data_IF_681644474740
#
_entry.id   IF_681644474740
#
_cell.length_a   1.000
_cell.length_b   1.000
_cell.length_c   1.000
_cell.angle_alpha   90.00
_cell.angle_beta   90.00
_cell.angle_gamma   90.00
#
_symmetry.space_group_name_H-M   'P 1'
#
loop_
_entity.id
_entity.type
_entity.pdbx_description
1 polymer ?
#
# COMPACT_ATOMS: atom_id res chain seq x y z
N UNK A 1 6.77 10.63 -20.33
CA UNK A 1 5.57 10.38 -18.74
C UNK A 1 6.59 9.73 -17.57
N UNK A 2 6.58 10.46 -16.14
CA UNK A 2 6.80 9.96 -15.08
C UNK A 2 6.08 8.68 -14.78
N UNK A 3 7.24 7.53 -14.46
CA UNK A 3 6.65 6.26 -14.27
C UNK A 3 5.68 6.47 -12.49
N UNK A 4 4.16 5.81 -12.49
CA UNK A 4 3.82 5.85 -11.39
C UNK A 4 4.79 4.98 -10.14
N UNK A 5 4.47 5.32 -9.31
CA UNK A 5 5.69 4.44 -8.21
C UNK A 5 4.81 3.36 -7.74
N UNK A 6 5.68 2.31 -7.84
CA UNK A 6 5.15 0.95 -7.73
C UNK A 6 5.98 0.54 -6.53
N UNK A 7 4.95 -0.58 -5.55
CA UNK A 7 5.75 -1.13 -4.61
C UNK A 7 5.25 -2.54 -5.03
N UNK A 8 6.15 -3.62 -5.21
CA UNK A 8 6.21 -5.27 -4.65
C UNK A 8 6.03 -5.79 -3.08
N UNK A 9 4.84 -6.54 -2.96
CA UNK A 9 4.46 -7.25 -1.54
C UNK A 9 4.86 -8.56 -1.72
N UNK A 10 5.76 -8.95 -1.34
CA UNK A 10 5.97 -10.80 -0.88
C UNK A 10 5.47 -10.67 0.51
N UNK A 11 4.19 -11.91 0.56
CA UNK A 11 3.67 -12.08 1.68
C UNK A 11 4.30 -13.16 2.75
N UNK A 12 4.75 -13.27 3.87
CA UNK A 12 5.74 -14.68 3.99
C UNK A 12 4.85 -15.67 4.93
N UNK A 13 4.21 -14.85 6.06
CA UNK A 13 3.28 -15.68 7.12
C UNK A 13 1.90 -15.15 7.19
N UNK A 14 0.56 -15.98 7.06
CA UNK A 14 -0.41 -15.56 7.47
C UNK A 14 -0.97 -16.35 8.71
N UNK A 15 -0.75 -16.06 10.16
CA UNK A 15 -1.43 -16.76 11.07
C UNK A 15 -2.50 -16.58 11.95
N UNK A 16 -3.27 -17.70 10.81
CA UNK A 16 -5.07 -17.36 12.23
C UNK A 16 -5.03 -17.57 13.60
N UNK A 17 -5.36 -16.48 13.76
CA UNK A 17 -5.60 -16.31 15.41
C UNK A 17 -7.05 -16.03 16.21
N UNK A 18 -7.72 -15.55 15.17
CA UNK A 18 -9.29 -15.31 14.62
C UNK A 18 -9.36 -14.05 14.77
N UNK A 19 -10.33 -14.00 13.64
CA UNK A 19 -10.76 -12.82 13.71
C UNK A 19 -10.07 -11.73 12.00
N UNK A 20 -8.86 -11.49 12.69
CA UNK A 20 -7.96 -10.28 11.97
C UNK A 20 -6.21 -11.58 12.04
N UNK A 21 -5.81 -11.34 10.91
CA UNK A 21 -4.37 -12.06 11.06
C UNK A 21 -3.54 -11.28 10.77
N UNK A 22 -2.41 -10.94 11.33
CA UNK A 22 -1.37 -10.17 11.48
C UNK A 22 -0.21 -11.22 10.12
N UNK A 23 -0.05 -10.26 9.15
CA UNK A 23 1.08 -11.10 8.33
C UNK A 23 1.78 -10.29 7.90
N UNK A 24 3.14 -10.72 7.94
CA UNK A 24 4.60 -10.86 6.95
C UNK A 24 4.53 -10.24 6.21
N UNK A 25 4.95 -9.68 5.16
CA UNK A 25 5.44 -9.24 3.96
C UNK A 25 6.94 -8.38 4.05
N UNK A 26 7.64 -8.81 2.71
CA UNK A 26 8.49 -7.87 2.16
C UNK A 26 8.08 -6.92 1.03
N UNK A 27 7.74 -5.23 1.40
CA UNK A 27 7.77 -4.84 0.23
C UNK A 27 9.17 -3.62 -0.38
N UNK A 28 9.56 -4.50 -1.71
CA UNK A 28 10.36 -3.31 -2.43
C UNK A 28 9.70 -2.84 -3.43
N UNK A 29 10.42 -1.43 -3.56
CA UNK A 29 9.87 -0.19 -4.59
C UNK A 29 11.30 -1.23 -5.69
N UNK A 30 10.04 -0.78 -6.82
CA UNK A 30 10.25 -1.58 -8.06
C UNK A 30 10.46 -0.04 -9.22
N UNK A 31 9.53 0.78 -8.95
CA UNK A 31 9.93 1.98 -10.14
C UNK A 31 9.92 3.06 -8.95
N UNK A 32 10.67 3.64 -8.58
CA UNK A 32 10.89 4.55 -7.68
C UNK A 32 10.61 6.37 -8.35
N UNK A 33 10.32 5.86 -9.66
CA UNK A 33 10.35 7.21 -10.67
C UNK A 33 9.16 8.20 -10.57
N UNK A 34 8.73 8.92 -9.62
CA UNK A 34 8.53 10.28 -9.19
C UNK A 34 8.97 10.61 -7.86
N UNK A 35 9.53 11.88 -8.04
CA UNK A 35 10.35 12.76 -6.76
C UNK A 35 9.22 13.38 -5.96
N UNK A 36 7.77 13.29 -6.16
CA UNK A 36 7.14 13.76 -5.51
C UNK A 36 6.64 12.57 -4.59
N UNK A 37 6.92 11.46 -4.43
CA UNK A 37 6.13 9.93 -3.70
C UNK A 37 7.40 9.40 -3.71
N UNK A 38 8.32 9.49 -2.04
CA UNK A 38 9.03 9.05 -1.51
C UNK A 38 8.22 7.62 -0.44
N UNK A 39 8.71 6.52 -0.72
CA UNK A 39 8.74 5.52 0.16
C UNK A 39 9.87 4.56 1.35
N UNK A 40 9.88 4.66 2.48
CA UNK A 40 11.16 4.08 3.20
C UNK A 40 10.45 2.58 3.46
N UNK A 41 10.06 2.03 2.68
CA UNK A 41 8.84 0.33 3.38
C UNK A 41 8.54 0.49 4.24
N UNK A 42 7.79 1.71 5.30
CA UNK A 42 6.84 2.13 6.34
C UNK A 42 6.04 3.10 6.05
N UNK A 43 6.32 4.58 5.22
CA UNK A 43 5.59 5.25 5.68
C UNK A 43 5.37 5.99 3.75
N UNK A 44 4.75 6.00 3.46
CA UNK A 44 4.25 7.05 2.17
C UNK A 44 4.19 8.18 2.57
N UNK A 45 5.36 9.15 2.03
CA UNK A 45 5.75 10.49 1.76
C UNK A 45 5.49 10.99 0.48
N UNK A 46 4.32 11.95 0.36
CA UNK A 46 4.19 12.44 -0.42
C UNK A 46 4.83 14.36 -0.43
N UNK A 47 5.18 14.81 -1.64
CA UNK A 47 6.23 16.01 -1.87
C UNK A 47 5.59 17.00 -2.66
N UNK A 48 5.77 18.14 -2.70
CA UNK A 48 5.17 19.32 -3.60
C UNK A 48 5.97 18.52 -5.06
N UNK A 49 5.41 18.66 -6.07
CA UNK A 49 5.71 18.56 -7.58
C UNK A 49 6.59 19.48 -7.71
N UNK A 50 8.29 19.28 -8.43
CA UNK A 50 8.44 20.40 -8.94
C UNK A 50 7.72 21.31 -9.91
N UNK A 51 7.70 22.40 -10.40
CA UNK A 51 6.99 23.66 -10.97
C UNK A 51 7.31 23.14 -12.06
N UNK A 52 5.67 23.25 -13.02
CA UNK A 52 5.43 22.48 -14.07
C UNK A 52 4.51 21.09 -14.24
N UNK A 53 4.64 20.54 -12.83
CA UNK A 53 4.64 18.63 -12.82
C UNK A 53 2.94 18.53 -11.93
N UNK A 54 2.19 19.48 -12.83
CA UNK A 54 0.70 18.91 -12.50
C UNK A 54 0.08 17.28 -12.75
N UNK A 55 1.06 16.26 -11.92
CA UNK A 55 0.88 15.20 -12.06
C UNK A 55 -0.17 15.06 -11.14
N UNK A 56 -1.55 13.78 -11.54
CA UNK A 56 -1.98 13.11 -9.98
C UNK A 56 -1.25 12.23 -10.40
N UNK A 57 -1.06 11.99 -8.66
CA UNK A 57 0.42 11.02 -7.99
C UNK A 57 -0.20 9.37 -7.43
N UNK A 58 -0.46 8.91 -8.45
CA UNK A 58 -0.59 7.40 -8.48
C UNK A 58 0.53 6.51 -7.68
N UNK A 59 0.02 5.59 -6.80
CA UNK A 59 0.86 4.56 -6.00
C UNK A 59 -0.06 3.36 -6.55
N UNK A 60 1.06 2.42 -6.71
CA UNK A 60 0.46 1.00 -6.85
C UNK A 60 1.18 0.15 -5.93
N UNK A 61 0.78 -0.67 -5.26
CA UNK A 61 0.66 -1.58 -4.93
C UNK A 61 0.67 -3.18 -5.45
N UNK A 62 1.61 -3.66 -5.49
CA UNK A 62 1.37 -5.23 -6.41
C UNK A 62 1.99 -6.31 -5.43
N UNK A 63 0.85 -7.33 -5.84
CA UNK A 63 0.96 -8.34 -4.33
C UNK A 63 1.39 -9.40 -5.03
N UNK A 64 2.76 -10.33 -4.78
CA UNK A 64 2.91 -11.18 -5.67
C UNK A 64 2.64 -12.52 -4.47
N UNK A 65 1.09 -12.69 -4.29
CA UNK A 65 0.46 -14.12 -3.58
C UNK A 65 -0.36 -14.32 -4.74
N UNK A 66 -0.01 -15.69 -5.41
CA UNK A 66 -1.43 -16.16 -6.21
C UNK A 66 -2.48 -16.62 -5.35
N UNK A 67 -2.32 -17.02 -4.10
CA UNK A 67 -3.11 -17.67 -3.63
C UNK A 67 -4.39 -16.48 -2.40
N UNK A 68 -3.52 -15.19 -2.64
CA UNK A 68 -4.38 -13.90 -1.82
C UNK A 68 -5.15 -12.80 -2.87
N UNK A 69 -6.05 -12.32 -2.25
CA UNK A 69 -6.27 -10.81 -2.60
C UNK A 69 -6.17 -9.75 -1.99
N UNK A 70 -6.05 -8.66 -2.78
CA UNK A 70 -6.19 -7.00 -2.18
C UNK A 70 -7.33 -6.70 -1.74
N UNK A 71 -7.83 -6.44 -0.67
CA UNK A 71 -9.18 -5.66 -0.52
C UNK A 71 -9.07 -4.68 0.03
N UNK A 72 -8.20 -3.91 0.35
CA UNK A 72 -7.88 -2.21 1.06
C UNK A 72 -6.66 -2.02 1.65
N UNK A 73 -6.93 -0.42 1.55
CA UNK A 73 -5.93 -0.11 2.41
C UNK A 73 -6.21 1.16 3.30
N UNK A 74 -5.84 1.05 4.62
CA UNK A 74 -6.24 2.38 5.23
C UNK A 74 -4.95 3.24 5.07
N UNK A 75 -4.50 4.18 5.43
CA UNK A 75 -3.97 5.40 5.36
C UNK A 75 -4.44 6.59 6.87
N UNK A 76 -3.08 6.91 7.70
CA UNK A 76 -3.21 8.08 8.43
C UNK A 76 -2.40 8.69 8.43
N UNK A 77 -2.20 9.68 8.68
CA UNK A 77 -1.15 11.15 8.91
C UNK A 77 -0.21 11.15 9.77
N UNK A 78 0.74 11.47 9.79
CA UNK A 78 1.69 11.24 11.04
C UNK A 78 1.26 11.54 12.39
N UNK A 79 0.00 12.77 12.22
CA UNK A 79 -0.56 14.02 13.39
C UNK A 79 -1.73 12.96 13.92
N UNK A 80 -2.33 11.58 13.52
CA UNK A 80 -3.03 10.67 13.88
C UNK A 80 -4.35 11.05 13.30
N UNK A 81 -4.59 12.09 12.25
CA UNK A 81 -5.61 12.10 11.58
C UNK A 81 -6.24 10.86 10.42
N UNK A 82 -7.08 10.37 10.52
CA UNK A 82 -7.60 9.48 10.00
C UNK A 82 -7.64 10.21 8.29
N UNK A 83 -6.94 9.38 7.35
CA UNK A 83 -7.15 10.04 5.53
C UNK A 83 -8.53 9.59 5.34
N UNK A 84 -9.15 11.08 4.54
CA UNK A 84 -10.52 10.47 3.84
C UNK A 84 -10.55 10.69 2.26
N UNK A 85 -10.85 10.40 1.69
CA UNK A 85 -11.70 10.63 -0.05
C UNK A 85 -11.12 11.99 -0.42
N UNK A 86 -10.82 12.91 0.82
CA UNK A 86 -10.99 14.21 0.25
C UNK A 86 -9.10 14.49 -0.15
N UNK A 87 -8.58 13.89 0.28
CA UNK A 87 -7.54 13.35 0.15
C UNK A 87 -6.97 12.66 -0.90
N UNK A 88 -7.53 11.28 -0.55
CA UNK A 88 -7.22 10.03 -1.51
C UNK A 88 -9.01 10.25 -2.62
N UNK A 89 -8.87 10.78 -3.58
CA UNK A 89 -10.44 10.72 -4.22
C UNK A 89 -10.46 9.19 -5.14
N UNK A 90 -9.42 8.87 -5.23
CA UNK A 90 -9.57 7.31 -5.88
C UNK A 90 -8.40 6.02 -5.33
N UNK A 91 -9.06 5.05 -4.75
CA UNK A 91 -8.44 3.71 -4.75
C UNK A 91 -8.97 2.92 -5.65
N UNK A 92 -8.35 2.14 -6.19
CA UNK A 92 -8.51 0.96 -7.23
C UNK A 92 -7.75 -0.09 -6.94
N UNK A 93 -8.56 -1.52 -7.15
CA UNK A 93 -8.25 -2.01 -6.51
C UNK A 93 -8.50 -3.18 -8.04
N UNK A 94 -7.45 -3.82 -8.52
CA UNK A 94 -7.37 -4.92 -10.04
C UNK A 94 -7.23 -6.22 -10.18
N UNK A 95 -7.67 -6.94 -10.22
CA UNK A 95 -7.46 -8.68 -9.90
C UNK A 95 -7.57 -8.93 -11.42
N UNK A 96 -6.94 -9.18 -12.59
CA UNK A 96 -6.92 -9.62 -13.51
C UNK A 96 -5.53 -10.46 -13.96
N UNK A 97 -5.96 -11.18 -14.86
CA UNK A 97 -5.24 -12.13 -15.51
C UNK A 97 -3.36 -12.61 -14.47
N UNK A 98 -3.91 -12.80 -13.15
CA UNK A 98 -2.85 -12.68 -12.11
C UNK A 98 -2.24 -11.39 -11.91
N UNK A 99 -2.72 -10.00 -12.13
CA UNK A 99 -2.39 -9.06 -11.48
C UNK A 99 -2.72 -8.67 -9.80
N UNK A 100 -2.50 -8.41 -9.34
CA UNK A 100 -3.40 -8.07 -7.94
C UNK A 100 -2.41 -7.20 -7.09
N UNK A 101 -2.97 -6.30 -8.09
CA UNK A 101 -2.94 -4.54 -7.92
C UNK A 101 -3.92 -3.74 -7.11
N UNK A 102 -3.46 -2.77 -6.14
CA UNK A 102 -4.16 -1.84 -5.11
C UNK A 102 -3.54 -0.13 -5.56
N UNK A 103 -4.36 0.54 -5.89
CA UNK A 103 -3.25 2.02 -6.53
C UNK A 103 -4.71 3.20 -5.72
N UNK A 104 -3.74 3.98 -5.25
CA UNK A 104 -4.05 4.81 -4.89
C UNK A 104 -3.64 6.18 -4.94
N UNK A 105 -4.30 7.33 -5.56
CA UNK A 105 -4.48 8.50 -6.23
C UNK A 105 -4.65 9.42 -5.64
N UNK A 106 -3.23 10.93 -5.28
CA UNK A 106 -3.32 11.90 -4.95
C UNK A 106 -3.55 12.89 -5.78
N UNK A 107 -4.76 13.68 -6.25
CA UNK A 107 -4.96 14.34 -6.98
C UNK A 107 -5.02 16.08 -6.65
N UNK A 108 -4.61 16.14 -4.99
CA UNK A 108 -4.35 17.50 -4.60
C UNK A 108 -3.37 17.68 -4.11
N UNK A 109 -2.17 16.59 -4.09
CA UNK A 109 -0.91 16.94 -4.15
C UNK A 109 -0.73 17.57 -2.92
N UNK A 110 -1.17 16.54 -1.45
CA UNK A 110 -1.47 17.09 -0.78
C UNK A 110 0.12 16.91 0.26
N UNK A 111 0.92 17.27 0.57
CA UNK A 111 2.15 17.17 1.07
C UNK A 111 1.74 16.79 2.48
N UNK A 112 2.39 15.28 3.13
CA UNK A 112 1.94 14.80 4.02
C UNK A 112 3.07 13.30 4.11
N UNK A 113 3.35 13.24 5.27
CA UNK A 113 3.85 11.53 5.62
C UNK A 113 2.24 10.92 6.01
N UNK A 114 2.13 9.43 5.62
CA UNK A 114 1.42 8.47 5.84
C UNK A 114 1.47 7.12 6.35
N UNK A 115 1.15 6.93 7.48
CA UNK A 115 1.60 5.25 7.88
C UNK A 115 -0.05 4.45 7.08
N UNK A 116 0.62 3.21 6.46
CA UNK A 116 -0.36 2.62 6.08
C UNK A 116 -0.44 0.80 6.47
N UNK A 117 -2.01 0.16 6.27
CA UNK A 117 -1.89 -0.97 6.14
C UNK A 117 -2.72 -1.46 5.37
N UNK A 118 -2.41 -2.60 4.76
CA UNK A 118 -3.00 -3.57 3.58
C UNK A 118 -3.56 -4.41 4.13
N UNK A 119 -5.37 -4.63 3.52
CA UNK A 119 -5.93 -5.52 4.25
C UNK A 119 -5.46 -6.46 2.86
N UNK A 120 -5.78 -8.05 2.90
CA UNK A 120 -5.11 -9.12 1.93
C UNK A 120 -6.39 -9.61 2.38
N UNK A 121 -6.97 -10.47 1.54
CA UNK A 121 -7.52 -12.61 1.81
C UNK A 121 -6.62 -13.49 0.97
N UNK A 122 -6.45 -14.62 2.03
CA UNK A 122 -6.16 -15.67 1.35
C UNK A 122 -7.37 -16.79 0.87
N UNK A 123 -7.36 -17.07 -0.58
CA UNK A 123 -8.74 -17.33 -1.28
C UNK A 123 -9.21 -18.82 -0.68
N UNK A 124 -8.25 -19.49 -0.57
CA UNK A 124 -8.65 -20.65 -0.46
C UNK A 124 -9.27 -21.16 1.12
N UNK A 125 -9.31 -20.30 1.97
CA UNK A 125 -9.97 -19.99 3.24
C UNK A 125 -10.49 -18.91 3.82
N UNK A 126 -10.93 -18.05 2.63
CA UNK A 126 -11.58 -16.53 3.07
C UNK A 126 -10.92 -15.75 4.17
N UNK A 127 -9.64 -16.05 4.99
CA UNK A 127 -8.93 -15.47 6.06
C UNK A 127 -8.95 -13.96 5.58
N UNK A 128 -8.65 -13.15 6.38
CA UNK A 128 -8.83 -11.68 6.46
C UNK A 128 -7.40 -11.55 7.00
N UNK A 129 -6.73 -10.78 6.14
CA UNK A 129 -4.83 -10.30 6.91
C UNK A 129 -4.64 -9.27 6.78
N UNK A 130 -4.17 -8.52 7.94
CA UNK A 130 -3.47 -7.18 7.85
C UNK A 130 -2.09 -7.22 7.91
N UNK A 131 -1.64 -6.41 6.66
CA UNK A 131 -0.28 -6.51 6.21
C UNK A 131 0.15 -4.81 6.98
N UNK A 132 0.78 -4.54 7.97
CA UNK A 132 1.29 -4.05 8.61
C UNK A 132 3.10 -3.40 8.52
N UNK A 133 3.41 -2.18 7.79
CA UNK A 133 5.41 -1.97 7.87
C UNK A 133 5.61 -1.97 9.08
N UNK A 134 4.76 -1.28 10.61
CA UNK A 134 5.06 -0.94 11.47
C UNK A 134 5.43 -2.10 12.51
N UNK A 135 4.55 -3.46 11.62
CA UNK A 135 4.57 -4.64 13.09
C UNK A 135 5.91 -5.47 12.28
N UNK A 136 6.83 -5.59 12.74
CA UNK A 136 7.80 -6.61 12.92
C UNK A 136 7.25 -8.00 13.44
N UNK A 137 6.65 -8.94 12.46
CA UNK A 137 5.90 -9.88 13.29
C UNK A 137 7.07 -10.99 12.98
N UNK A 138 8.17 -10.53 13.57
CA UNK A 138 9.39 -11.74 14.23
C UNK A 138 8.59 -13.09 15.07
N UNK A 139 8.76 -14.42 13.66
CA UNK A 139 8.99 -15.69 14.29
C UNK A 139 9.93 -15.54 15.95
N UNK A 140 9.05 -15.00 16.81
CA UNK A 140 9.13 -16.03 18.02
C UNK A 140 9.48 -17.78 17.77
N UNK A 141 10.20 -18.08 17.80
CA UNK A 141 10.80 -19.41 17.84
C UNK A 141 10.37 -20.86 18.72
#
# INVERSE_FOLDING_TARGET
MPLNPRIRIDLHTFRPLGGVVACSATMTIEEPANNSITLDGKNVRIRRPRDGEDADLDLSFLLNAQSHLLLGITLTREDGAAVSQAEFPRVEIVTENGDRRLTICDMRQTVANYDYAILVQEVGTGLVGLIDPEIENTNQE
#
